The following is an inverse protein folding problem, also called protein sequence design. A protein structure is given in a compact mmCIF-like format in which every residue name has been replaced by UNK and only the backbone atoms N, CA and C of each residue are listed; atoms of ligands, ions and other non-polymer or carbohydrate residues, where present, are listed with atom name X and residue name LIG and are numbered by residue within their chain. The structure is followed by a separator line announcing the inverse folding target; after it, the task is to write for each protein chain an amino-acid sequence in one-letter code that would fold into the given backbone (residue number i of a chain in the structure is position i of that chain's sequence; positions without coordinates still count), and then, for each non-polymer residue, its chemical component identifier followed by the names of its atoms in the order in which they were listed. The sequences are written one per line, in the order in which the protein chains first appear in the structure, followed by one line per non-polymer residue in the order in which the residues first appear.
data_IF_347046375438
#
_entry.id   IF_347046375438
#
_cell.length_a   1.000
_cell.length_b   1.000
_cell.length_c   1.000
_cell.angle_alpha   90.00
_cell.angle_beta   90.00
_cell.angle_gamma   90.00
#
_symmetry.space_group_name_H-M   'P 1'
#
loop_
_entity.id
_entity.type
_entity.pdbx_description
1 polymer ?
#
# COMPACT_ATOMS: atom_id res chain seq x y z
N UNK A 1 -5.72 29.20 -3.42
CA UNK A 1 -4.39 29.15 -2.77
C UNK A 1 -4.31 28.60 -1.41
N UNK A 2 -4.11 27.79 -1.16
CA UNK A 2 -3.64 26.54 -0.13
C UNK A 2 -1.83 27.17 -0.02
N UNK A 3 -2.05 27.93 1.30
CA UNK A 3 -0.94 28.31 2.08
C UNK A 3 -0.20 27.20 2.41
N UNK A 4 1.43 27.11 2.19
CA UNK A 4 2.39 25.93 2.47
C UNK A 4 2.29 25.51 3.56
N UNK A 5 2.34 24.22 3.83
CA UNK A 5 2.92 23.78 5.23
C UNK A 5 4.14 23.35 4.81
N UNK A 6 4.91 24.58 5.48
CA UNK A 6 6.38 24.05 5.04
C UNK A 6 6.85 22.97 5.06
N UNK A 7 7.13 22.26 4.09
CA UNK A 7 8.22 20.86 3.59
C UNK A 7 8.79 20.27 5.11
N UNK A 8 9.89 21.04 5.34
CA UNK A 8 10.35 21.31 6.55
C UNK A 8 9.31 20.67 8.06
N UNK A 9 7.94 21.04 8.30
CA UNK A 9 7.27 20.97 9.29
C UNK A 9 6.69 19.08 9.62
N UNK A 10 6.73 18.32 8.01
CA UNK A 10 6.15 17.43 8.08
C UNK A 10 7.39 16.33 8.11
N UNK A 11 8.77 16.79 7.91
CA UNK A 11 9.73 15.90 7.68
C UNK A 11 10.43 16.07 8.91
N UNK A 12 10.05 16.80 9.98
CA UNK A 12 11.31 17.01 10.99
C UNK A 12 11.28 16.54 12.13
N UNK A 13 10.02 15.57 12.52
CA UNK A 13 9.94 14.40 12.77
C UNK A 13 10.81 13.03 12.46
N UNK A 14 10.61 13.31 11.32
CA UNK A 14 11.76 11.81 10.52
C UNK A 14 13.12 12.17 10.37
N UNK A 15 13.51 13.59 10.53
CA UNK A 15 15.23 13.77 10.82
C UNK A 15 15.14 13.58 12.13
N UNK A 16 14.43 13.70 12.98
CA UNK A 16 14.78 13.66 14.92
C UNK A 16 15.11 12.05 14.88
N UNK A 17 14.45 11.31 14.04
CA UNK A 17 14.34 9.86 14.26
C UNK A 17 15.83 9.27 13.96
N UNK A 18 15.96 10.06 12.44
CA UNK A 18 17.14 9.81 12.03
C UNK A 18 18.51 9.66 12.63
N UNK A 19 18.35 11.18 13.33
CA UNK A 19 19.67 11.53 13.94
C UNK A 19 19.53 10.52 15.36
N UNK A 20 18.74 10.69 15.95
CA UNK A 20 18.55 9.30 17.05
C UNK A 20 19.25 8.12 16.44
N UNK A 21 18.35 7.25 15.59
CA UNK A 21 18.95 6.44 15.04
C UNK A 21 20.63 6.07 14.90
N UNK A 22 20.75 7.15 14.04
CA UNK A 22 22.67 7.30 13.43
C UNK A 22 23.22 7.20 14.50
N UNK A 23 23.47 8.16 15.42
CA UNK A 23 23.53 7.92 16.79
C UNK A 23 23.68 6.55 17.75
N UNK A 24 22.51 6.09 17.45
CA UNK A 24 22.53 4.52 18.06
C UNK A 24 23.23 3.86 17.67
N UNK A 25 23.23 3.70 15.94
CA UNK A 25 24.06 3.03 14.98
C UNK A 25 26.01 3.18 15.28
N UNK A 26 26.22 4.14 15.83
CA UNK A 26 27.08 4.46 16.67
C UNK A 26 27.59 4.32 17.72
N UNK A 27 26.78 4.50 18.66
CA UNK A 27 26.75 3.51 20.00
C UNK A 27 26.90 1.77 19.73
N UNK A 28 26.18 1.76 19.01
CA UNK A 28 26.07 0.31 19.19
C UNK A 28 27.26 -0.45 18.22
N UNK A 29 28.00 0.09 17.35
CA UNK A 29 28.65 -0.08 16.36
C UNK A 29 29.98 0.81 16.10
N UNK A 30 29.87 1.65 16.38
CA UNK A 30 31.33 2.68 16.21
C UNK A 30 30.65 3.21 15.06
N UNK A 31 31.89 3.38 13.46
CA UNK A 31 31.55 4.33 12.57
C UNK A 31 30.70 3.49 11.52
N UNK A 32 31.05 1.98 11.49
CA UNK A 32 30.79 1.18 10.91
C UNK A 32 28.89 0.74 10.99
N UNK A 33 28.69 0.84 12.53
CA UNK A 33 27.45 0.54 12.65
C UNK A 33 26.23 1.58 12.08
N UNK A 34 26.85 3.09 12.07
CA UNK A 34 26.61 3.74 11.22
C UNK A 34 26.03 3.88 10.37
N UNK A 35 27.20 3.70 9.12
CA UNK A 35 27.39 3.20 8.00
C UNK A 35 26.43 2.07 7.24
N UNK A 36 25.96 1.19 8.55
CA UNK A 36 24.98 -0.16 8.39
C UNK A 36 23.32 0.92 8.86
N UNK A 37 23.64 1.61 9.52
CA UNK A 37 22.14 2.21 9.63
C UNK A 37 21.64 3.08 8.85
N UNK A 38 22.48 4.05 8.16
CA UNK A 38 22.65 5.08 7.05
C UNK A 38 21.85 4.17 6.16
N UNK A 39 22.97 2.71 5.57
CA UNK A 39 22.40 2.25 3.99
C UNK A 39 20.93 1.51 4.44
N UNK A 40 21.04 0.67 5.51
CA UNK A 40 19.54 0.08 6.13
C UNK A 40 18.19 1.29 6.09
N UNK A 41 18.82 2.87 6.25
CA UNK A 41 17.57 3.83 5.74
C UNK A 41 17.20 3.92 4.72
N UNK A 42 18.47 3.98 3.83
CA UNK A 42 18.18 4.50 2.65
C UNK A 42 17.57 3.29 1.72
N UNK A 43 17.76 2.43 2.31
CA UNK A 43 17.50 0.99 1.52
C UNK A 43 16.09 0.75 1.51
N UNK A 44 15.73 0.99 2.63
CA UNK A 44 14.18 0.83 3.45
C UNK A 44 13.00 2.52 2.83
N UNK A 45 13.94 3.28 2.70
CA UNK A 45 12.88 4.82 1.94
C UNK A 45 12.95 4.05 0.09
N UNK A 46 13.75 3.46 -0.18
CA UNK A 46 13.82 3.38 -1.62
C UNK A 46 13.07 2.16 -1.74
N UNK A 47 12.52 0.99 -1.04
CA UNK A 47 11.94 0.51 -1.26
C UNK A 47 10.55 -0.20 -0.93
N UNK A 48 10.43 1.26 0.21
CA UNK A 48 8.71 1.35 0.13
C UNK A 48 8.08 2.25 0.06
N UNK A 49 8.64 2.95 -1.26
CA UNK A 49 8.30 4.06 -1.55
C UNK A 49 6.91 4.18 -2.20
N UNK A 50 6.33 2.57 -3.26
CA UNK A 50 5.47 2.76 -3.88
C UNK A 50 4.41 2.59 -2.35
N UNK A 51 4.92 1.62 -1.18
CA UNK A 51 4.10 1.48 -0.02
C UNK A 51 3.68 2.61 0.38
N UNK A 52 4.44 4.15 0.28
CA UNK A 52 4.17 5.19 0.71
C UNK A 52 2.95 6.13 -0.37
N UNK A 53 2.82 5.78 -1.70
CA UNK A 53 1.80 5.59 -1.89
C UNK A 53 0.66 5.21 -1.93
N UNK A 54 0.38 3.84 -1.66
CA UNK A 54 -0.79 2.76 -1.63
C UNK A 54 -0.95 3.70 0.07
N UNK A 55 -0.45 3.88 1.14
CA UNK A 55 -0.76 4.46 2.14
C UNK A 55 -1.32 5.75 1.95
N UNK A 56 -0.74 6.56 1.12
CA UNK A 56 -1.39 7.91 0.99
C UNK A 56 -2.73 7.72 0.69
N UNK A 57 -3.34 6.56 -0.67
CA UNK A 57 -4.65 6.70 -0.96
C UNK A 57 -5.75 6.55 0.29
N UNK A 58 -5.67 5.78 1.03
CA UNK A 58 -6.25 5.23 2.45
C UNK A 58 -6.12 6.49 3.13
N UNK A 59 -4.73 7.09 3.57
CA UNK A 59 -5.16 8.34 4.71
C UNK A 59 -5.18 9.31 4.40
N UNK A 60 -5.27 9.28 3.06
CA UNK A 60 -6.25 10.83 2.38
C UNK A 60 -7.45 10.71 3.09
N UNK A 61 -8.32 9.29 3.33
CA UNK A 61 -10.31 9.57 3.18
C UNK A 61 -9.97 9.59 4.70
N UNK A 62 -9.39 10.01 5.78
CA UNK A 62 -8.82 10.39 7.32
C UNK A 62 -8.43 11.58 7.70
N UNK A 63 -9.09 12.24 9.06
CA UNK A 63 -9.08 13.82 8.94
C UNK A 63 -7.91 14.08 9.50
N UNK A 64 -6.96 15.15 9.72
CA UNK A 64 -5.96 15.34 10.13
C UNK A 64 -5.22 15.00 11.71
N UNK A 65 -6.54 14.81 12.30
CA UNK A 65 -6.25 13.97 13.40
C UNK A 65 -5.29 12.59 13.52
N UNK A 66 -6.21 11.61 12.56
CA UNK A 66 -5.51 10.43 12.54
C UNK A 66 -4.14 10.73 11.43
N UNK A 67 -3.92 11.41 10.57
CA UNK A 67 -2.36 12.32 9.84
C UNK A 67 -1.70 11.77 10.64
N UNK A 68 -2.14 12.77 12.50
CA UNK A 68 -1.39 13.40 13.22
C UNK A 68 -0.79 11.29 13.82
N UNK A 69 -1.33 11.19 13.98
CA UNK A 69 -1.39 9.89 14.31
C UNK A 69 -0.73 8.67 13.97
N UNK A 70 -1.32 8.74 12.56
CA UNK A 70 -0.28 8.24 11.76
C UNK A 70 1.84 8.61 11.73
N UNK A 71 1.94 9.78 11.89
CA UNK A 71 3.39 10.39 11.94
C UNK A 71 3.67 9.82 13.52
N UNK A 72 3.11 9.58 14.30
CA UNK A 72 3.54 9.79 16.41
C UNK A 72 3.29 7.92 16.16
N UNK A 73 2.23 7.74 16.80
CA UNK A 73 1.84 6.03 17.02
C UNK A 73 2.28 5.48 15.95
N UNK A 74 1.71 5.56 14.72
CA UNK A 74 2.14 4.83 13.64
C UNK A 74 3.56 4.52 13.26
N UNK A 75 4.59 5.88 13.30
CA UNK A 75 5.56 5.13 13.68
C UNK A 75 6.66 4.26 14.53
N UNK A 76 6.05 4.69 15.37
CA UNK A 76 6.27 3.04 16.56
C UNK A 76 5.93 1.91 16.45
N UNK A 77 4.54 1.93 16.13
CA UNK A 77 3.89 0.93 15.55
C UNK A 77 4.83 -0.20 14.14
N UNK A 78 5.54 0.77 13.59
CA UNK A 78 6.01 0.46 12.23
C UNK A 78 7.81 -0.16 12.55
N UNK A 79 8.50 1.05 13.56
CA UNK A 79 9.69 0.62 13.38
C UNK A 79 9.53 -0.87 14.66
N UNK A 80 8.96 -0.65 15.97
CA UNK A 80 9.13 -1.28 16.39
C UNK A 80 7.87 -2.90 16.41
N UNK A 81 6.38 -2.10 16.30
CA UNK A 81 5.95 -3.16 16.34
C UNK A 81 6.01 -4.47 15.36
N UNK A 82 5.71 -3.68 13.97
CA UNK A 82 5.93 -4.68 12.40
C UNK A 82 7.40 -4.82 12.21
N UNK A 83 8.33 -4.47 12.58
CA UNK A 83 9.91 -5.00 12.34
C UNK A 83 9.96 -5.18 13.32
N UNK A 84 9.73 -5.09 14.95
CA UNK A 84 10.70 -5.82 15.83
C UNK A 84 9.88 -6.47 16.57
N UNK A 85 8.49 -6.42 16.86
CA UNK A 85 8.01 -7.62 17.53
C UNK A 85 7.37 -8.55 17.02
N UNK A 86 6.72 -8.01 15.76
CA UNK A 86 5.84 -8.99 14.83
C UNK A 86 6.94 -9.89 14.56
N UNK A 87 8.26 -9.84 13.54
CA UNK A 87 9.04 -11.29 13.29
C UNK A 87 9.17 -11.72 14.29
N UNK A 88 9.28 -11.44 15.85
CA UNK A 88 9.54 -12.03 17.44
C UNK A 88 8.85 -12.72 17.99
N UNK A 89 7.37 -12.52 17.45
CA UNK A 89 6.08 -13.33 17.82
C UNK A 89 5.89 -14.49 16.68
N UNK A 90 6.63 -14.01 15.68
CA UNK A 90 6.78 -15.53 14.55
C UNK A 90 7.65 -16.51 14.82
N UNK A 91 8.57 -16.08 15.27
CA UNK A 91 10.04 -17.25 15.34
C UNK A 91 9.23 -17.78 16.35
N UNK A 92 8.85 -16.68 17.60
CA UNK A 92 7.91 -17.59 18.82
C UNK A 92 7.48 -18.78 18.74
N UNK A 93 6.37 -18.44 17.74
CA UNK A 93 5.36 -19.28 17.52
C UNK A 93 5.79 -19.96 16.72
N UNK A 94 6.44 -20.05 15.26
CA UNK A 94 6.94 -21.02 14.62
C UNK A 94 8.11 -21.98 15.21
N UNK A 95 8.83 -21.46 16.62
CA UNK A 95 9.64 -22.12 16.85
C UNK A 95 9.30 -22.94 18.47
N UNK A 96 8.04 -22.98 18.44
CA UNK A 96 7.39 -23.30 19.72
C UNK A 96 8.28 -22.46 21.09
N UNK A 97 8.81 -21.52 21.11
CA UNK A 97 9.42 -21.07 22.11
C UNK A 97 8.88 -19.99 22.61
N UNK A 98 8.48 -19.88 23.94
CA UNK A 98 8.25 -18.72 24.95
C UNK A 98 9.21 -17.16 24.56
N UNK A 99 8.04 -16.20 24.19
CA UNK A 99 8.34 -14.89 24.20
C UNK A 99 9.83 -14.81 24.44
N UNK A 100 10.37 -14.82 25.79
CA UNK A 100 11.36 -14.26 26.19
C UNK A 100 12.77 -15.11 25.92
N UNK A 101 12.79 -16.43 25.12
CA UNK A 101 13.67 -17.35 24.56
C UNK A 101 13.57 -16.69 23.32
N UNK A 102 12.68 -16.34 22.50
CA UNK A 102 12.87 -15.73 21.38
C UNK A 102 13.68 -14.46 21.39
N UNK A 103 13.46 -13.38 22.44
CA UNK A 103 14.06 -12.42 22.20
C UNK A 103 16.00 -12.67 22.95
N UNK A 104 16.07 -13.76 24.03
CA UNK A 104 17.21 -14.16 24.46
C UNK A 104 18.08 -15.00 23.01
N UNK A 105 17.27 -15.50 21.86
CA UNK A 105 17.73 -16.14 21.03
C UNK A 105 18.26 -15.24 19.63
N UNK A 106 17.45 -14.02 19.91
CA UNK A 106 17.34 -13.02 18.78
C UNK A 106 19.06 -11.84 19.12
N UNK A 107 19.50 -11.67 20.72
CA UNK A 107 20.47 -11.44 20.79
C UNK A 107 21.77 -11.97 20.92
N UNK A 108 21.75 -13.71 21.50
CA UNK A 108 22.44 -14.67 21.46
C UNK A 108 23.03 -15.23 20.57
N UNK A 109 22.15 -15.89 19.14
CA UNK A 109 22.41 -16.44 18.13
C UNK A 109 21.34 -15.64 16.76
N UNK A 110 21.58 -14.73 16.51
CA UNK A 110 20.97 -13.59 15.69
C UNK A 110 21.04 -14.45 14.14
N UNK A 111 22.08 -15.28 13.78
CA UNK A 111 22.26 -16.33 12.45
C UNK A 111 20.78 -17.70 13.18
N UNK A 112 20.74 -17.82 14.27
CA UNK A 112 19.52 -19.08 14.05
C UNK A 112 18.57 -18.30 14.23
N UNK A 113 18.39 -17.20 14.98
CA UNK A 113 17.24 -16.38 14.50
C UNK A 113 16.75 -15.99 12.84
N UNK A 114 17.15 -15.87 12.43
CA UNK A 114 17.31 -15.21 10.87
C UNK A 114 16.57 -16.43 10.39
N UNK A 115 17.63 -18.07 10.46
CA UNK A 115 16.64 -18.99 9.69
C UNK A 115 15.65 -19.95 10.27
N UNK A 116 15.05 -19.09 11.61
CA UNK A 116 13.71 -19.65 11.80
C UNK A 116 12.97 -18.74 10.98
N UNK A 117 13.00 -17.30 11.08
CA UNK A 117 12.32 -16.30 10.29
C UNK A 117 12.02 -16.36 9.29
N UNK A 118 13.60 -17.15 8.42
CA UNK A 118 13.15 -18.00 7.07
C UNK A 118 12.42 -18.76 7.08
N UNK A 119 12.26 -19.29 7.65
CA UNK A 119 11.97 -21.11 7.95
C UNK A 119 10.36 -21.12 7.80
N UNK A 120 9.58 -19.41 8.84
CA UNK A 120 8.16 -19.10 8.87
C UNK A 120 7.58 -18.13 7.53
N UNK A 121 8.82 -17.73 6.46
CA UNK A 121 8.22 -16.97 5.22
C UNK A 121 7.38 -17.35 4.19
N UNK A 122 7.13 -18.66 4.71
CA UNK A 122 6.36 -19.16 2.83
C UNK A 122 4.89 -19.32 3.96
N UNK A 123 4.77 -18.97 4.90
CA UNK A 123 3.04 -18.82 5.57
C UNK A 123 3.08 -17.65 5.64
N UNK A 124 4.10 -16.77 5.59
CA UNK A 124 3.90 -14.84 5.98
C UNK A 124 3.42 -14.97 4.29
N UNK A 125 3.26 -15.04 3.44
CA UNK A 125 3.95 -14.54 2.01
C UNK A 125 2.28 -14.88 1.70
N UNK A 126 2.29 -16.27 2.13
CA UNK A 126 1.15 -17.22 2.21
C UNK A 126 -0.51 -15.91 2.66
N UNK A 127 0.03 -15.64 3.87
CA UNK A 127 -0.87 -14.60 4.86
C UNK A 127 -1.23 -13.27 4.08
N UNK A 128 -0.15 -12.82 3.75
CA UNK A 128 -0.07 -11.48 3.43
C UNK A 128 -0.10 -11.42 1.76
N UNK A 129 0.12 -12.38 1.07
CA UNK A 129 -0.91 -12.42 -0.41
C UNK A 129 -2.35 -12.88 -0.76
N UNK A 130 -2.82 -13.38 0.42
CA UNK A 130 -4.08 -13.52 0.00
C UNK A 130 -4.85 -12.47 0.54
N UNK A 131 -4.65 -11.68 1.76
CA UNK A 131 -5.06 -10.09 2.55
C UNK A 131 -4.63 -9.51 1.17
N UNK A 132 -3.46 -8.84 0.64
CA UNK A 132 -3.26 -8.13 -0.65
C UNK A 132 -4.22 -8.47 -1.63
N UNK A 133 -4.55 -9.85 -2.18
CA UNK A 133 -5.36 -10.39 -3.24
C UNK A 133 -7.18 -9.88 -2.62
N UNK A 134 -7.12 -9.86 -1.55
CA UNK A 134 -8.49 -9.88 -1.94
C UNK A 134 -8.64 -7.98 -1.73
N UNK A 135 -7.66 -6.92 -1.01
CA UNK A 135 -8.19 -6.36 -1.32
C UNK A 135 -7.64 -5.65 -2.24
N UNK A 136 -7.50 -6.33 -3.39
CA UNK A 136 -7.04 -5.73 -5.03
C UNK A 136 -8.48 -6.55 -5.59
N UNK A 137 -8.78 -7.27 -5.50
CA UNK A 137 -10.14 -8.10 -5.90
C UNK A 137 -11.15 -7.18 -6.01
N UNK A 138 -11.08 -6.32 -4.12
CA UNK A 138 -12.30 -5.38 -3.58
C UNK A 138 -11.99 -4.06 -4.80
N UNK A 139 -10.82 -3.55 -5.01
CA UNK A 139 -10.91 -2.28 -6.15
C UNK A 139 -11.24 -2.48 -6.98
N UNK A 140 -10.97 -3.68 -7.95
CA UNK A 140 -11.06 -4.22 -9.25
C UNK A 140 -12.67 -4.65 -9.15
N UNK A 141 -13.65 -4.45 -8.63
CA UNK A 141 -14.90 -4.81 -8.71
C UNK A 141 -15.59 -3.40 -8.87
N UNK A 142 -15.13 -2.60 -7.82
CA UNK A 142 -16.09 -1.40 -8.12
C UNK A 142 -15.76 -1.04 -9.42
N UNK A 143 -17.40 -0.29 -10.25
CA UNK A 143 -17.22 0.75 -11.07
C UNK A 143 -17.07 2.10 -11.03
N UNK A 144 -16.11 2.13 -11.71
CA UNK A 144 -15.01 3.67 -11.48
C UNK A 144 -15.46 4.72 -13.16
N UNK A 145 -15.20 5.75 -13.21
CA UNK A 145 -15.35 7.03 -14.35
C UNK A 145 -14.07 7.01 -15.02
N UNK A 146 -13.04 6.70 -14.06
CA UNK A 146 -11.51 6.61 -14.65
C UNK A 146 -10.84 5.12 -14.30
N UNK A 147 -10.00 4.95 -16.00
CA UNK A 147 -9.51 4.04 -15.81
C UNK A 147 -8.93 4.10 -16.71
N UNK A 148 -7.19 3.46 -15.94
CA UNK A 148 -5.88 3.37 -16.45
C UNK A 148 -5.50 2.81 -17.22
N UNK A 149 -5.93 1.12 -17.64
CA UNK A 149 -6.08 0.29 -18.63
C UNK A 149 -7.47 -0.12 -18.59
N UNK A 150 -7.94 0.77 -19.93
CA UNK A 150 -9.78 0.52 -20.31
C UNK A 150 -10.07 -0.96 -20.38
N UNK A 151 -9.92 -1.67 -21.22
CA UNK A 151 -9.96 -2.82 -21.65
C UNK A 151 -9.71 -4.25 -20.81
N UNK A 152 -8.82 -3.64 -19.47
CA UNK A 152 -8.91 -5.11 -18.54
C UNK A 152 -9.89 -4.21 -17.31
N UNK A 153 -10.26 -3.02 -17.18
CA UNK A 153 -10.87 -2.58 -16.16
C UNK A 153 -12.08 -2.16 -16.14
N UNK A 154 -13.03 -2.18 -17.59
CA UNK A 154 -14.04 -2.42 -17.97
C UNK A 154 -14.71 -3.73 -17.91
N UNK A 155 -13.85 -4.99 -18.00
CA UNK A 155 -14.36 -6.13 -18.00
C UNK A 155 -14.05 -6.80 -16.59
N UNK A 156 -13.44 -6.53 -15.82
CA UNK A 156 -13.08 -7.07 -14.50
C UNK A 156 -14.34 -6.91 -13.59
N UNK A 157 -15.14 -5.84 -13.22
CA UNK A 157 -16.28 -5.61 -12.61
C UNK A 157 -17.46 -6.64 -12.67
N UNK A 158 -17.63 -6.74 -14.20
CA UNK A 158 -18.63 -7.66 -14.69
C UNK A 158 -18.57 -9.03 -14.49
N UNK A 159 -17.05 -9.62 -13.82
CA UNK A 159 -16.44 -10.55 -13.72
C UNK A 159 -16.62 -10.87 -12.62
N UNK A 160 -16.45 -10.19 -11.51
CA UNK A 160 -16.04 -9.95 -9.86
C UNK A 160 -17.54 -9.35 -9.36
N UNK A 161 -18.37 -9.07 -9.73
CA UNK A 161 -19.48 -8.41 -9.63
C UNK A 161 -20.50 -9.80 -8.48
N UNK A 162 -20.13 -10.68 -8.56
CA UNK A 162 -21.01 -12.24 -7.90
C UNK A 162 -20.44 -11.48 -6.44
N UNK A 163 -21.40 -12.03 -5.52
CA UNK A 163 -21.19 -12.21 -3.69
C UNK A 163 -20.68 -13.07 -3.69
N UNK A 164 -19.60 -13.31 -3.30
CA UNK A 164 -18.24 -14.43 -2.70
C UNK A 164 -17.25 -14.64 -3.59
N UNK A 165 -17.29 -13.95 -4.66
CA UNK A 165 -15.92 -14.08 -5.49
C UNK A 165 -14.63 -13.69 -4.87
N UNK A 166 -14.08 -12.83 -4.55
CA UNK A 166 -13.11 -12.94 -3.60
C UNK A 166 -12.48 -14.24 -2.64
N UNK A 167 -13.91 -14.64 -1.94
CA UNK A 167 -13.41 -15.50 -0.93
C UNK A 167 -13.15 -17.01 -1.84
N UNK A 168 -14.00 -17.10 -2.92
CA UNK A 168 -13.53 -18.43 -4.39
C UNK A 168 -12.40 -18.31 -4.48
N UNK A 169 -11.88 -17.29 -4.96
CA UNK A 169 -10.45 -17.09 -5.54
C UNK A 169 -9.45 -17.44 -4.50
N UNK A 170 -10.01 -17.11 -3.36
CA UNK A 170 -8.84 -17.21 -2.08
C UNK A 170 -8.60 -18.86 -1.32
N UNK A 171 -9.75 -18.92 -1.27
CA UNK A 171 -9.94 -20.78 -1.39
C UNK A 171 -9.91 -21.16 -2.24
N UNK A 172 -9.81 -21.31 -3.61
CA UNK A 172 -8.98 -21.69 -4.50
C UNK A 172 -7.58 -22.07 -4.69
N UNK A 173 -6.81 -20.69 -4.69
CA UNK A 173 -5.92 -20.74 -4.11
C UNK A 173 -5.46 -21.16 -3.34
N UNK A 174 -6.11 -21.50 -1.94
CA UNK A 174 -5.41 -22.16 -1.11
C UNK A 174 -5.40 -23.54 -1.20
N UNK A 175 -6.70 -23.83 -1.92
CA UNK A 175 -6.87 -25.54 -2.23
C UNK A 175 -5.41 -25.99 -3.17
N UNK A 176 -5.18 -25.43 -3.78
CA UNK A 176 -4.09 -25.40 -5.21
C UNK A 176 -2.79 -25.71 -4.33
N UNK A 177 -2.51 -24.47 -3.53
CA UNK A 177 -1.37 -24.59 -2.56
C UNK A 177 -1.30 -25.64 -1.60
N UNK A 178 -2.37 -26.14 -0.43
CA UNK A 178 -2.62 -27.31 -0.36
C UNK A 178 -2.43 -28.56 -0.66
N UNK A 179 -2.14 -28.87 -2.15
CA UNK A 179 -1.55 -29.81 -2.80
C UNK A 179 -0.25 -29.36 -3.73
N UNK A 180 0.26 -28.79 -4.10
CA UNK A 180 1.26 -28.16 -4.44
C UNK A 180 2.33 -28.25 -4.13
N UNK A 181 2.36 -27.79 -2.79
CA UNK A 181 3.19 -26.88 -1.94
C UNK A 181 3.84 -28.33 -1.51
N UNK A 182 5.46 -28.10 -1.39
CA UNK A 182 5.85 -29.25 -0.25
C UNK A 182 5.61 -29.31 1.14
N UNK A 183 5.26 -30.82 1.62
CA UNK A 183 4.57 -31.49 2.74
C UNK A 183 5.19 -30.17 4.29
N UNK A 184 6.31 -30.16 3.89
CA UNK A 184 7.34 -29.33 5.16
C UNK A 184 6.47 -28.95 5.41
N UNK A 185 6.27 -27.04 4.49
CA UNK A 185 5.65 -25.79 4.08
C UNK A 185 4.09 -25.37 4.44
N UNK A 186 3.81 -26.98 3.70
CA UNK A 186 2.02 -26.58 3.66
C UNK A 186 1.44 -26.47 4.17
N UNK A 187 1.43 -27.17 5.73
CA UNK A 187 0.42 -26.54 7.12
C UNK A 187 0.53 -25.37 6.66
N UNK A 188 1.92 -24.34 7.22
CA UNK A 188 2.18 -23.37 7.13
C UNK A 188 1.39 -21.91 5.96
N UNK A 189 1.42 -22.86 5.08
CA UNK A 189 0.89 -21.78 3.66
C UNK A 189 -0.57 -21.69 4.02
N UNK A 190 -1.35 -23.14 3.97
CA UNK A 190 -2.43 -22.89 4.16
C UNK A 190 -3.04 -22.30 5.45
N UNK A 191 -2.62 -22.32 6.52
CA UNK A 191 -2.66 -21.52 7.57
C UNK A 191 -2.93 -20.38 7.20
N UNK A 192 -1.49 -19.75 6.56
CA UNK A 192 -1.29 -18.43 6.57
C UNK A 192 -2.40 -18.17 5.48
N UNK A 193 -3.00 -18.63 4.39
CA UNK A 193 -3.84 -17.89 3.52
C UNK A 193 -5.43 -18.41 3.89
N UNK A 194 -5.19 -18.85 5.11
CA UNK A 194 -6.62 -18.94 5.98
C UNK A 194 -6.76 -18.05 6.22
N UNK A 195 -5.66 -17.72 7.70
CA UNK A 195 -5.67 -16.37 8.55
C UNK A 195 -5.94 -15.24 7.69
N UNK A 196 -5.00 -14.73 6.57
CA UNK A 196 -4.95 -13.58 5.51
C UNK A 196 -6.62 -13.45 5.01
N UNK A 197 -7.49 -14.62 4.32
CA UNK A 197 -8.53 -14.31 4.15
C UNK A 197 -9.67 -14.01 5.47
N UNK A 198 -9.47 -14.90 6.72
CA UNK A 198 -10.09 -14.20 8.05
C UNK A 198 -10.06 -12.93 8.50
N UNK A 199 -8.61 -12.47 8.28
CA UNK A 199 -8.23 -10.87 8.65
C UNK A 199 -8.75 -10.09 7.60
N UNK A 200 -8.97 -10.30 6.59
CA UNK A 200 -9.80 -9.33 5.62
C UNK A 200 -11.33 -9.09 5.79
N UNK A 201 -11.65 -10.52 6.07
CA UNK A 201 -13.24 -10.83 6.29
C UNK A 201 -13.99 -10.10 7.52
N UNK A 202 -12.74 -10.20 8.74
CA UNK A 202 -12.85 -9.23 9.98
C UNK A 202 -12.64 -7.97 10.06
N UNK A 203 -11.55 -7.06 9.29
CA UNK A 203 -11.56 -5.99 8.89
C UNK A 203 -13.05 -5.51 8.51
N UNK A 204 -13.59 -6.05 6.88
CA UNK A 204 -14.24 -5.37 6.14
C UNK A 204 -15.78 -5.74 6.94
N UNK A 205 -15.91 -6.88 7.74
CA UNK A 205 -17.12 -7.16 8.72
C UNK A 205 -17.07 -6.16 9.46
N UNK A 206 -16.11 -5.22 10.46
CA UNK A 206 -16.04 -4.17 11.14
C UNK A 206 -16.22 -3.10 10.94
N UNK A 207 -16.14 -2.83 9.21
CA UNK A 207 -15.95 -1.58 8.69
C UNK A 207 -17.54 -1.32 7.93
N UNK A 208 -18.03 -2.03 7.76
CA UNK A 208 -19.46 -2.09 7.36
C UNK A 208 -19.99 -1.55 8.34
N UNK A 209 -20.01 -2.59 9.64
CA UNK A 209 -20.84 -2.35 10.83
C UNK A 209 -20.61 -0.86 11.64
N UNK A 210 -19.55 -0.47 11.27
CA UNK A 210 -19.00 1.08 11.73
C UNK A 210 -19.86 2.28 10.90
N UNK A 211 -20.30 1.57 9.38
CA UNK A 211 -20.71 2.76 7.91
C UNK A 211 -22.43 2.60 8.39
N UNK A 212 -22.95 1.06 8.52
CA UNK A 212 -24.60 0.86 9.02
C UNK A 212 -25.06 1.95 10.25
N UNK A 213 -23.85 1.90 11.21
CA UNK A 213 -23.87 2.86 12.68
C UNK A 213 -24.40 4.42 12.07
N UNK A 214 -23.28 4.77 11.52
CA UNK A 214 -23.24 6.35 10.65
C UNK A 214 -24.16 6.61 10.40
N UNK A 215 -24.85 5.65 9.30
CA UNK A 215 -26.17 6.07 8.29
C UNK A 215 -27.45 5.98 9.28
N UNK A 216 -27.30 5.01 10.35
CA UNK A 216 -28.12 5.40 11.28
C UNK A 216 -28.48 6.33 12.04
N UNK A 217 -27.12 6.87 12.91
CA UNK A 217 -27.24 8.34 13.83
C UNK A 217 -27.40 9.64 12.64
N UNK A 218 -27.95 8.83 11.15
CA UNK A 218 -28.20 10.38 10.82
C UNK A 218 -26.94 11.31 9.83
N UNK A 219 -25.89 10.61 10.42
CA UNK A 219 -24.70 11.20 9.72
C UNK A 219 -24.49 11.55 8.15
N UNK A 220 -25.06 11.17 7.50
CA UNK A 220 -25.56 10.93 5.95
C UNK A 220 -24.29 12.04 5.48
N UNK A 221 -22.76 11.79 5.36
CA UNK A 221 -22.03 12.85 5.09
C UNK A 221 -21.42 12.90 3.50
N UNK A 222 -21.79 13.21 2.81
CA UNK A 222 -21.03 13.07 0.97
C UNK A 222 -19.94 13.34 1.57
N UNK A 223 -19.00 11.94 1.16
CA UNK A 223 -17.61 12.21 0.95
C UNK A 223 -16.40 12.82 1.47
N UNK A 224 -17.14 13.02 2.78
CA UNK A 224 -16.23 13.86 4.04
C UNK A 224 -15.18 12.77 4.96
N UNK A 225 -14.07 13.28 4.70
CA UNK A 225 -13.02 12.21 5.70
C UNK A 225 -13.48 10.95 7.31
N UNK A 226 -13.15 10.41 7.10
CA UNK A 226 -13.83 9.52 8.21
C UNK A 226 -12.98 9.98 9.23
N UNK A 227 -13.98 10.10 10.16
CA UNK A 227 -13.85 10.30 11.94
C UNK A 227 -14.36 9.26 12.77
N UNK A 228 -14.06 9.48 13.84
CA UNK A 228 -14.77 7.98 15.03
C UNK A 228 -13.95 6.99 14.92
N UNK A 229 -14.70 5.94 14.85
CA UNK A 229 -14.49 4.43 14.91
C UNK A 229 -13.99 3.76 13.48
N UNK A 230 -14.67 4.36 12.58
CA UNK A 230 -14.11 4.37 11.07
C UNK A 230 -13.16 4.74 10.82
N UNK A 231 -12.47 5.80 10.97
CA UNK A 231 -10.94 6.46 10.59
C UNK A 231 -10.32 5.85 11.92
N UNK A 232 -10.17 4.94 12.83
CA UNK A 232 -9.77 3.84 13.73
C UNK A 232 -9.51 2.78 12.82
N UNK A 233 -10.53 2.02 12.22
CA UNK A 233 -10.19 0.74 11.40
C UNK A 233 -9.50 1.09 10.39
N UNK A 234 -9.60 2.11 9.90
CA UNK A 234 -9.04 2.51 8.70
C UNK A 234 -7.41 2.93 9.02
N UNK A 235 -7.21 2.56 10.35
CA UNK A 235 -5.79 2.91 10.66
C UNK A 235 -5.36 1.82 11.25
N UNK A 236 -6.12 1.03 11.84
CA UNK A 236 -5.07 -0.62 11.62
C UNK A 236 -5.47 -1.12 10.30
N UNK A 237 -6.41 -1.11 9.54
CA UNK A 237 -5.94 -1.34 7.97
C UNK A 237 -4.67 -0.79 7.60
N UNK A 238 -4.37 0.13 8.21
CA UNK A 238 -3.35 0.77 6.97
C UNK A 238 -1.57 0.38 7.89
N UNK A 239 -2.01 -0.04 8.83
CA UNK A 239 -1.03 -0.47 10.16
C UNK A 239 -0.71 -2.15 9.74
N UNK A 240 -2.22 -2.33 9.06
CA UNK A 240 -1.91 -4.21 8.63
C UNK A 240 -1.48 -4.54 7.17
N UNK A 241 -1.55 -3.24 6.63
CA UNK A 241 -0.75 -3.19 5.09
C UNK A 241 0.53 -2.96 5.38
N UNK A 242 1.32 -1.65 6.19
CA UNK A 242 2.36 -1.82 6.54
C UNK A 242 3.25 -3.11 7.07
N UNK A 243 2.14 -3.60 8.08
CA UNK A 243 3.03 -5.08 8.33
C UNK A 243 3.36 -5.96 7.12
N UNK A 244 2.36 -6.03 6.23
CA UNK A 244 2.42 -7.59 5.04
C UNK A 244 3.67 -6.39 4.12
N UNK A 245 3.80 -5.44 4.01
CA UNK A 245 4.99 -4.55 3.39
C UNK A 245 6.13 -4.72 3.94
N UNK A 246 6.07 -4.54 5.62
CA UNK A 246 7.30 -4.37 6.33
C UNK A 246 7.88 -5.53 6.18
N UNK A 247 7.28 -6.89 6.24
CA UNK A 247 8.37 -8.05 6.18
C UNK A 247 9.15 -7.89 5.47
N UNK A 248 9.22 -8.43 3.97
CA UNK A 248 10.34 -7.97 2.68
C UNK A 248 11.33 -7.17 3.40
N UNK A 249 11.04 -5.76 3.53
CA UNK A 249 12.38 -4.80 4.52
C UNK A 249 13.02 -5.63 5.60
N UNK A 250 12.41 -6.64 6.16
CA UNK A 250 13.47 -7.02 7.32
C UNK A 250 13.94 -8.06 6.96
N UNK A 251 13.69 -8.71 5.56
CA UNK A 251 14.10 -9.68 5.36
C UNK A 251 15.49 -9.39 4.55
N UNK A 252 14.71 -8.43 3.97
CA UNK A 252 16.68 -7.31 3.17
C UNK A 252 17.16 -6.74 4.21
N UNK A 253 16.84 -6.43 5.53
CA UNK A 253 17.33 -5.66 6.10
C UNK A 253 18.98 -7.16 6.76
N UNK A 254 18.35 -8.68 6.83
CA UNK A 254 19.33 -9.38 7.12
C UNK A 254 20.38 -9.43 6.36
N UNK A 255 20.21 -9.27 5.08
CA UNK A 255 21.35 -9.18 3.81
C UNK A 255 22.68 -8.29 3.62
N UNK A 256 22.17 -7.27 4.94
CA UNK A 256 23.27 -6.34 5.00
C UNK A 256 24.07 -6.95 6.57
N UNK A 257 22.65 -7.04 7.60
CA UNK A 257 23.71 -7.33 8.52
C UNK A 257 22.81 -8.19 9.68
N UNK A 258 23.38 -9.18 10.55
CA UNK A 258 22.23 -10.12 10.96
C UNK A 258 22.33 -9.27 12.65
N UNK A 259 22.80 -8.29 12.82
CA UNK A 259 22.22 -7.52 13.84
C UNK A 259 21.03 -6.69 13.56
N UNK A 260 20.58 -7.29 14.76
CA UNK A 260 18.73 -7.23 14.87
C UNK A 260 18.73 -5.55 15.23
N UNK A 261 19.79 -5.03 15.84
CA UNK A 261 19.96 -3.07 16.70
C UNK A 261 19.75 -2.78 15.72
N UNK A 262 20.85 -2.92 14.99
CA UNK A 262 21.05 -2.03 13.56
C UNK A 262 19.86 -2.08 12.72
N UNK A 263 19.68 -3.38 12.44
CA UNK A 263 18.60 -3.67 11.72
C UNK A 263 17.18 -2.63 11.91
N UNK A 264 16.98 -2.94 13.36
CA UNK A 264 15.65 -2.19 13.91
C UNK A 264 16.28 -0.27 13.87
N UNK A 265 17.28 0.22 13.94
CA UNK A 265 17.41 1.56 14.13
C UNK A 265 17.28 2.24 12.56
N UNK A 266 18.07 1.09 11.28
CA UNK A 266 17.93 1.48 9.75
C UNK A 266 16.56 1.65 9.25
N UNK A 267 15.89 0.56 10.02
CA UNK A 267 14.29 0.57 9.73
C UNK A 267 13.42 1.78 10.21
N UNK A 268 13.85 2.00 11.26
CA UNK A 268 13.29 3.39 11.71
C UNK A 268 13.33 4.66 11.17
N UNK A 269 14.49 4.72 10.83
CA UNK A 269 14.56 5.99 9.84
C UNK A 269 13.87 5.58 8.44
N UNK A 270 13.79 4.56 8.14
CA UNK A 270 12.64 4.21 6.25
C UNK A 270 11.53 4.54 7.10
N UNK A 271 10.86 4.22 8.39
CA UNK A 271 9.67 3.99 8.84
C UNK A 271 9.48 5.52 9.20
N UNK A 272 10.20 6.26 9.54
CA UNK A 272 9.54 7.70 9.67
C UNK A 272 9.57 8.33 8.86
N UNK A 273 10.76 8.33 7.01
CA UNK A 273 10.57 8.93 6.12
C UNK A 273 9.63 8.36 5.02
N UNK A 274 9.26 7.95 5.18
CA UNK A 274 7.94 6.96 4.80
C UNK A 274 6.76 7.81 4.88
N UNK A 275 6.58 7.44 6.22
CA UNK A 275 5.39 8.01 6.84
C UNK A 275 5.11 9.79 6.61
N UNK A 276 6.51 10.25 6.90
CA UNK A 276 6.78 11.79 5.99
C UNK A 276 6.30 12.23 4.99
N UNK A 277 6.74 11.15 3.93
CA UNK A 277 6.14 11.37 2.87
C UNK A 277 4.74 11.14 2.67
N UNK A 278 4.34 9.69 2.83
CA UNK A 278 2.72 9.93 2.75
C UNK A 278 1.75 10.73 3.39
N UNK A 279 2.15 11.53 4.43
CA UNK A 279 1.42 12.54 4.94
C UNK A 279 1.54 13.96 4.72
N UNK A 280 3.44 13.92 3.71
CA UNK A 280 3.21 14.92 2.63
C UNK A 280 2.62 14.67 1.38
N UNK A 281 2.43 13.51 0.87
CA UNK A 281 1.78 13.30 -0.51
C UNK A 281 -0.16 13.28 0.06
N UNK A 282 -0.76 13.30 0.80
CA UNK A 282 -1.95 13.96 1.61
C UNK A 282 -2.30 15.12 1.34
N UNK A 283 -1.11 15.85 2.38
CA UNK A 283 -1.37 16.93 2.56
C UNK A 283 -1.21 17.92 1.26
N UNK A 284 -0.09 17.82 -0.08
CA UNK A 284 -0.58 18.17 -0.85
C UNK A 284 -1.46 18.32 -1.88
N UNK A 285 -2.38 17.28 -1.76
CA UNK A 285 -3.33 16.81 -2.39
C UNK A 285 -2.85 16.00 -3.87
N UNK A 286 -1.71 15.38 -3.98
CA UNK A 286 -0.76 15.00 -4.85
C UNK A 286 -1.78 13.88 -5.90
N UNK A 287 -2.73 12.90 -4.93
CA UNK A 287 -3.25 11.82 -5.79
C UNK A 287 -4.57 12.92 -6.49
N UNK A 288 -5.19 13.54 -6.11
CA UNK A 288 -5.84 14.36 -6.90
C UNK A 288 -5.10 15.17 -7.98
N UNK A 289 -3.82 15.79 -7.72
CA UNK A 289 -3.59 15.89 -9.36
C UNK A 289 -2.96 15.23 -10.23
N UNK A 290 -2.91 13.96 -9.84
CA UNK A 290 -2.26 12.81 -10.76
C UNK A 290 -3.71 11.96 -10.94
N UNK A 291 -4.56 12.19 -11.93
CA UNK A 291 -5.82 10.89 -11.98
C UNK A 291 -5.50 9.50 -11.97
N UNK A 292 -4.42 9.12 -12.56
CA UNK A 292 -3.80 7.54 -12.85
C UNK A 292 -3.04 7.01 -11.12
N UNK A 293 -2.82 7.74 -10.62
CA UNK A 293 -1.90 7.31 -9.15
C UNK A 293 -2.63 6.71 -8.08
N UNK A 294 -4.07 6.59 -7.79
CA UNK A 294 -5.01 5.57 -7.26
C UNK A 294 -4.73 4.40 -7.67
N UNK A 295 -4.91 4.44 -9.04
CA UNK A 295 -5.16 3.05 -10.13
C UNK A 295 -3.55 2.40 -9.54
N UNK A 296 -2.70 3.23 -10.11
CA UNK A 296 -1.09 2.48 -9.79
C UNK A 296 -1.12 2.06 -8.53
N UNK A 297 -1.16 2.66 -7.48
CA UNK A 297 -1.38 2.23 -6.27
C UNK A 297 -1.82 0.71 -5.76
N UNK A 298 -2.78 0.55 -6.76
CA UNK A 298 -4.10 -0.71 -6.54
C UNK A 298 -3.80 -1.94 -7.38
N UNK A 299 -2.97 -1.13 -8.66
CA UNK A 299 -2.11 -2.69 -9.45
C UNK A 299 -1.04 -2.44 -8.93
N UNK A 300 -0.36 -1.62 -8.19
CA UNK A 300 0.99 -2.17 -6.70
C UNK A 300 0.74 -3.21 -6.59
N UNK A 301 -0.61 -3.41 -5.19
CA UNK A 301 -0.85 -3.98 -4.34
C UNK A 301 -1.61 -5.17 -5.03
N UNK A 302 -2.06 -5.20 -6.13
CA UNK A 302 -2.48 -6.59 -6.42
C UNK A 302 -1.37 -7.39 -7.25
N UNK A 303 -0.34 -6.63 -7.80
CA UNK A 303 0.95 -7.29 -8.42
C UNK A 303 1.70 -7.81 -7.24
N UNK A 304 1.78 -7.08 -6.37
CA UNK A 304 2.45 -7.20 -5.01
C UNK A 304 2.22 -9.01 -4.51
N UNK A 305 0.35 -8.82 -4.10
CA UNK A 305 -0.10 -10.18 -4.33
C UNK A 305 -0.03 -11.27 -4.95
N UNK A 306 -0.12 -11.34 -6.08
CA UNK A 306 0.88 -12.14 -7.23
C UNK A 306 2.09 -12.32 -6.75
N UNK A 307 2.97 -11.89 -6.39
CA UNK A 307 4.21 -12.47 -5.88
C UNK A 307 4.72 -12.30 -4.94
N UNK A 308 4.04 -12.08 -3.70
CA UNK A 308 4.03 -13.39 -2.36
C UNK A 308 3.12 -14.30 -2.38
N UNK A 309 2.29 -14.33 -3.15
CA UNK A 309 1.88 -15.86 -3.29
C UNK A 309 2.45 -16.84 -3.93
N UNK A 310 3.38 -16.21 -5.38
CA UNK A 310 3.97 -16.78 -6.17
C UNK A 310 5.26 -17.05 -5.62
N UNK A 311 5.73 -16.86 -4.45
CA UNK A 311 7.38 -16.88 -3.60
C UNK A 311 6.77 -17.83 -2.89
N UNK A 312 5.85 -18.39 -2.52
CA UNK A 312 5.42 -19.58 -1.93
C UNK A 312 5.62 -20.85 -2.41
N UNK A 313 6.01 -20.81 -3.57
CA UNK A 313 6.50 -21.81 -4.37
C UNK A 313 7.88 -22.06 -4.97
N UNK A 314 8.58 -20.55 -4.90
CA UNK A 314 10.05 -19.93 -5.61
C UNK A 314 9.86 -18.62 -4.97
N UNK A 315 11.42 -18.50 -4.34
CA UNK A 315 12.34 -17.39 -3.91
C UNK A 315 12.12 -16.26 -5.03
N UNK A 316 11.56 -14.92 -4.37
CA UNK A 316 11.36 -13.90 -5.62
C UNK A 316 12.68 -13.33 -4.92
N UNK A 317 13.98 -12.91 -5.84
CA UNK A 317 14.67 -11.97 -5.29
C UNK A 317 13.79 -10.70 -5.01
N UNK A 318 14.42 -9.88 -3.89
CA UNK A 318 13.50 -8.80 -3.36
C UNK A 318 13.53 -7.77 -4.11
N UNK A 319 14.99 -7.50 -5.41
CA UNK A 319 15.08 -6.03 -5.99
C UNK A 319 14.04 -6.28 -7.57
N UNK A 320 13.55 -8.00 -7.87
CA UNK A 320 12.44 -7.60 -8.76
C UNK A 320 11.25 -6.92 -7.93
N UNK A 321 10.87 -7.68 -6.51
CA UNK A 321 9.66 -7.21 -6.04
C UNK A 321 9.38 -5.49 -5.90
N UNK A 322 10.68 -5.07 -5.69
CA UNK A 322 11.10 -3.29 -5.07
C UNK A 322 10.88 -2.73 -6.67
N UNK A 323 11.25 -3.38 -7.87
CA UNK A 323 11.71 -2.35 -9.38
C UNK A 323 9.77 -2.92 -9.60
N UNK A 324 9.19 -3.55 -9.34
CA UNK A 324 8.05 -3.86 -9.56
C UNK A 324 7.21 -2.96 -9.33
N UNK A 325 6.86 -2.51 -8.02
CA UNK A 325 5.68 -1.78 -7.45
C UNK A 325 6.63 -0.43 -7.97
N UNK A 326 8.18 0.00 -8.01
CA UNK A 326 8.65 1.39 -8.20
C UNK A 326 8.45 1.24 -9.86
N UNK A 327 8.10 0.30 -10.99
CA UNK A 327 7.75 0.72 -12.10
C UNK A 327 6.42 1.06 -12.22
N UNK A 328 5.59 0.82 -11.60
CA UNK A 328 3.57 0.38 -11.69
C UNK A 328 3.96 2.04 -11.34
N UNK A 329 4.26 2.39 -10.08
CA UNK A 329 3.75 3.92 -9.60
C UNK A 329 4.66 4.79 -10.53
N UNK A 330 5.56 4.32 -10.69
CA UNK A 330 6.17 5.68 -11.90
C UNK A 330 5.21 5.67 -13.18
N UNK A 331 4.84 4.43 -13.77
CA UNK A 331 4.17 4.19 -14.79
C UNK A 331 3.07 5.18 -14.69
N UNK A 332 2.16 4.89 -13.61
CA UNK A 332 1.18 5.93 -13.10
C UNK A 332 0.83 7.48 -13.00
N UNK A 333 2.13 7.59 -12.83
CA UNK A 333 2.83 9.01 -12.34
C UNK A 333 2.55 9.76 -14.06
N UNK A 334 3.82 9.32 -14.54
CA UNK A 334 4.16 9.72 -16.25
C UNK A 334 3.19 9.25 -16.84
N UNK A 335 2.13 8.51 -17.40
CA UNK A 335 0.85 8.40 -17.44
C UNK A 335 0.15 9.97 -17.24
N UNK A 336 -0.28 10.10 -16.12
CA UNK A 336 -1.20 10.97 -15.57
C UNK A 336 -0.43 12.38 -16.41
N UNK A 337 0.95 12.14 -16.21
CA UNK A 337 1.39 13.86 -16.21
C UNK A 337 1.27 13.72 -17.76
N UNK A 338 0.77 13.28 -18.65
CA UNK A 338 0.97 12.71 -20.17
C UNK A 338 -0.57 13.23 -20.75
N UNK A 339 -1.39 12.73 -19.72
CA UNK A 339 -2.78 13.30 -20.00
C UNK A 339 -3.18 14.19 -20.01
N UNK A 340 -2.42 14.81 -18.65
CA UNK A 340 -2.74 16.10 -18.79
C UNK A 340 -2.34 17.11 -19.57
N UNK A 341 -1.32 16.90 -19.84
CA UNK A 341 -0.53 17.39 -21.08
C UNK A 341 -1.57 17.93 -22.19
N UNK A 342 -1.86 16.00 -22.71
CA UNK A 342 -2.99 16.47 -23.82
C UNK A 342 -4.37 16.99 -23.29
N UNK A 343 -5.20 16.93 -22.86
CA UNK A 343 -5.91 17.67 -22.10
C UNK A 343 -5.69 19.38 -21.79
N UNK A 344 -4.73 19.56 -21.94
CA UNK A 344 -4.01 21.04 -21.82
C UNK A 344 -3.67 21.28 -23.62
N UNK A 345 -3.96 20.61 -24.24
CA UNK A 345 -3.57 21.16 -25.60
C UNK A 345 -5.05 20.81 -26.59
N UNK A 346 -6.16 19.63 -26.30
CA UNK A 346 -7.64 19.49 -26.73
C UNK A 346 -8.03 20.77 -26.08
N UNK A 347 -8.22 20.82 -24.72
CA UNK A 347 -8.64 22.48 -24.64
C UNK A 347 -8.39 23.78 -25.04
N UNK A 348 -6.64 23.68 -25.64
CA UNK A 348 -6.29 24.97 -26.05
C UNK A 348 -6.78 24.95 -27.61
N UNK A 349 -6.59 23.76 -28.46
CA UNK A 349 -7.28 23.27 -29.44
C UNK A 349 -8.92 23.73 -30.12
N UNK A 350 -9.38 23.54 -29.36
CA UNK A 350 -11.20 23.47 -28.62
C UNK A 350 -11.44 25.59 -28.75
N UNK A 351 -10.22 26.02 -27.76
CA UNK A 351 -10.47 27.15 -27.67
C UNK A 351 -10.05 28.34 -28.80
N UNK A 352 -9.47 27.63 -29.71
CA UNK A 352 -8.88 27.94 -31.51
C UNK A 352 -9.94 28.06 -32.02
N UNK A 353 -10.75 27.26 -31.97
CA UNK A 353 -11.76 26.72 -32.73
C UNK A 353 -12.76 26.80 -32.45
N UNK A 354 -13.30 27.95 -31.34
CA UNK A 354 -14.08 28.31 -30.75
C UNK A 354 -14.95 29.51 -32.00
N UNK A 355 -13.66 30.58 -31.84
CA UNK A 355 -14.34 31.31 -32.98
C UNK A 355 -14.45 31.03 -34.21
N UNK A 356 -14.00 29.96 -34.83
CA UNK A 356 -14.01 29.74 -36.42
C UNK A 356 -16.10 29.17 -36.24
N UNK A 357 -15.98 28.49 -35.51
CA UNK A 357 -17.57 27.81 -35.05
C UNK A 357 -18.37 28.84 -34.79
N UNK A 358 -18.15 30.52 -33.87
CA UNK A 358 -19.36 31.24 -33.83
C UNK A 358 -19.59 32.03 -35.41
N UNK A 359 -18.11 32.12 -36.29
CA UNK A 359 -18.23 32.76 -37.32
C UNK A 359 -18.83 31.89 -37.99
N UNK A 360 -18.95 30.62 -38.36
CA UNK A 360 -19.36 29.90 -39.24
C UNK A 360 -21.45 29.85 -39.21
N UNK A 361 -21.57 29.76 -37.86
CA UNK A 361 -23.22 30.29 -37.28
C UNK A 361 -23.57 31.21 -37.79
N UNK A 362 -22.75 32.01 -37.59
CA UNK A 362 -23.27 33.67 -38.58
C UNK A 362 -23.24 34.14 -39.77
N UNK A 363 -22.25 33.09 -40.77
CA UNK A 363 -22.56 33.47 -42.32
C UNK A 363 -23.57 32.21 -42.45
N UNK A 364 -24.03 31.13 -41.62
CA UNK A 364 -25.02 30.15 -42.22
C UNK A 364 -26.47 31.04 -42.73
N UNK A 365 -26.91 31.03 -43.57
CA UNK A 365 -28.20 31.58 -44.07
C UNK A 365 -28.87 30.75 -43.49
N UNK A 366 -30.46 31.91 -42.94
CA UNK A 366 -31.76 31.56 -42.11
C UNK A 366 -32.30 30.13 -42.79
N UNK A 367 -31.89 29.11 -42.91
CA UNK A 367 -32.96 27.95 -43.17
C UNK A 367 -32.73 26.58 -43.23
N UNK A 368 -31.40 26.17 -42.63
CA UNK A 368 -30.91 24.88 -43.04
C UNK A 368 -31.30 24.31 -41.58
N UNK A 369 -31.57 24.47 -40.54
CA UNK A 369 -32.06 23.95 -39.28
C UNK A 369 -33.47 22.99 -38.98
N UNK A 370 -33.71 23.10 -40.72
CA UNK A 370 -35.13 22.31 -40.04
C UNK A 370 -35.14 21.45 -40.81
N UNK A 371 -34.83 20.45 -40.86
CA UNK A 371 -34.48 19.60 -42.10
C UNK A 371 -33.75 18.20 -41.37
N UNK A 372 -33.78 17.96 -40.22
CA UNK A 372 -32.65 16.91 -39.66
C UNK A 372 -33.88 16.19 -38.50
N UNK A 373 -34.99 15.97 -38.55
CA UNK A 373 -36.42 16.22 -37.53
C UNK A 373 -37.21 15.07 -37.97
N UNK A 374 -37.50 14.59 -38.91
CA UNK A 374 -38.37 13.77 -39.20
C UNK A 374 -38.32 12.72 -40.10
N UNK A 375 -37.74 11.46 -39.55
CA UNK A 375 -37.73 10.01 -39.97
C UNK A 375 -37.21 9.04 -39.24
N UNK A 376 -38.08 8.35 -38.49
CA UNK A 376 -37.77 6.91 -37.84
C UNK A 376 -39.31 6.37 -37.51
N UNK A 377 -40.22 6.16 -38.23
CA UNK A 377 -41.39 4.81 -37.74
C UNK A 377 -40.45 3.86 -37.01
#
# INVERSE_FOLDING_TARGET
MIRGASGTRVFGFAHAVAVAALVGGYVVGGAQGLTVVALLGVLEVAVSFDNAIVNATILARMDRYWQRMFMTVGVVIAAIGMRLVLPLIIVAIGAHLVPWRAVDLAYSDPTRYHDLLLAAQPGIAAFGGIFLLMIAIAFFREERDVHWWPPVERRLPALLDHRGVPQVVALAFTAVAGVTVPGQMRGKVVLGCLLGLVCHQAIKLLSDQVAERADADGESRPRATVQGHGALLLFIYLELLDATFSMDSVMGGFSVTVNIALITLGLAIGAGYIRALTVYVVRRGTLEQYRYLEHGAYYSIALLAVLLLWEVWRDVPDWITACTGAFVITAAWLTSIWAAKRQQRREAEADLDAPEAEIQSLLSPPGQQASKGSNAA
#
